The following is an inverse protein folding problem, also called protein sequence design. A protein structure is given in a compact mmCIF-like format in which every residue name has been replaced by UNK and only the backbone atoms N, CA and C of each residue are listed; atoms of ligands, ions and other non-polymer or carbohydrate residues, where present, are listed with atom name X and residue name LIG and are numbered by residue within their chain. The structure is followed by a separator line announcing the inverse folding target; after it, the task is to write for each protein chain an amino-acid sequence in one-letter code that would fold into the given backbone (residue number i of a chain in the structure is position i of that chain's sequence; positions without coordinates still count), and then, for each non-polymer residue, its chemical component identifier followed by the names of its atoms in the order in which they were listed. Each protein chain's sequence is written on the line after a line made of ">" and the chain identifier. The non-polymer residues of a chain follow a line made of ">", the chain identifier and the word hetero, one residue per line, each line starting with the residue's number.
data_IF_224702088508
#
_entry.id   IF_224702088508
#
_cell.length_a   1.000
_cell.length_b   1.000
_cell.length_c   1.000
_cell.angle_alpha   90.00
_cell.angle_beta   90.00
_cell.angle_gamma   90.00
#
_symmetry.space_group_name_H-M   'P 1'
#
loop_
_entity.id
_entity.type
_entity.pdbx_description
1 polymer ?
#
# COMPACT_ATOMS: atom_id res chain seq x y z
N UNK A 1 1.85 24.86 15.29
CA UNK A 1 0.27 25.36 15.32
C UNK A 1 0.17 24.43 16.34
N UNK A 2 0.51 23.43 17.28
CA UNK A 2 0.54 22.98 18.15
C UNK A 2 0.04 24.09 19.67
N UNK A 3 1.34 24.46 19.42
CA UNK A 3 1.95 25.80 20.38
C UNK A 3 0.97 26.85 20.46
N UNK A 4 0.24 27.29 19.48
CA UNK A 4 -1.33 28.55 19.63
C UNK A 4 -2.51 27.56 20.41
N UNK A 5 -2.47 26.59 20.63
CA UNK A 5 -3.42 25.98 21.37
C UNK A 5 -3.21 26.04 22.81
N UNK A 6 -2.24 26.07 23.07
CA UNK A 6 -1.52 26.36 24.26
C UNK A 6 -1.69 27.59 24.89
N UNK A 7 -1.49 28.40 24.26
CA UNK A 7 -2.09 29.44 25.00
C UNK A 7 -3.37 30.25 25.48
N UNK A 8 -3.49 30.66 26.58
CA UNK A 8 -4.59 30.49 27.13
C UNK A 8 -5.86 31.51 26.46
N UNK A 9 -7.43 31.23 26.48
CA UNK A 9 -8.05 32.16 25.42
C UNK A 9 -7.40 32.51 24.23
N UNK A 10 -6.68 31.71 23.55
CA UNK A 10 -6.59 31.90 22.21
C UNK A 10 -7.12 30.99 21.00
N UNK A 11 -8.11 31.39 20.18
CA UNK A 11 -9.22 30.63 19.69
C UNK A 11 -8.54 31.09 18.05
N UNK A 12 -9.18 29.84 17.50
CA UNK A 12 -8.99 29.97 15.49
C UNK A 12 -10.82 30.70 15.34
N UNK A 13 -9.90 31.56 14.62
CA UNK A 13 -11.43 32.63 13.86
C UNK A 13 -11.26 32.03 12.46
N UNK A 14 -12.67 31.01 12.31
CA UNK A 14 -12.46 30.31 11.03
C UNK A 14 -13.23 31.66 9.60
N UNK A 15 -13.70 32.65 10.49
CA UNK A 15 -14.21 33.86 9.37
C UNK A 15 -12.76 34.74 8.64
N UNK A 16 -11.89 35.23 9.60
CA UNK A 16 -11.05 35.92 9.58
C UNK A 16 -9.35 35.22 9.39
N UNK A 17 -9.91 33.60 8.95
CA UNK A 17 -8.81 32.96 9.31
C UNK A 17 -7.20 32.95 9.65
N UNK A 18 -7.56 33.38 11.38
CA UNK A 18 -6.49 34.11 12.02
C UNK A 18 -6.75 33.64 13.31
N UNK A 19 -5.73 33.42 14.07
CA UNK A 19 -5.99 33.29 15.49
C UNK A 19 -6.26 34.60 16.29
N UNK A 20 -7.00 34.70 17.19
CA UNK A 20 -7.65 35.37 18.14
C UNK A 20 -7.20 35.35 19.38
N UNK A 21 -6.43 36.38 19.60
CA UNK A 21 -5.76 36.23 21.12
C UNK A 21 -5.91 37.65 22.07
N UNK A 22 -6.56 37.13 23.00
CA UNK A 22 -7.23 37.97 23.93
C UNK A 22 -5.64 39.14 24.54
N UNK A 23 -5.55 40.47 24.80
CA UNK A 23 -4.70 41.29 25.23
C UNK A 23 -4.36 40.70 26.52
N UNK A 24 -4.76 40.31 27.10
CA UNK A 24 -4.23 39.37 28.93
C UNK A 24 -3.22 38.47 28.04
N UNK A 25 -3.62 37.65 27.36
CA UNK A 25 -2.40 36.45 26.70
C UNK A 25 -1.27 36.82 25.86
N UNK A 26 -1.48 38.71 25.57
CA UNK A 26 0.00 38.83 24.80
C UNK A 26 1.10 38.57 25.38
N UNK A 27 1.65 38.35 26.05
CA UNK A 27 3.36 38.17 27.27
C UNK A 27 3.55 36.58 26.89
N UNK A 28 2.41 35.91 26.93
CA UNK A 28 2.49 34.51 26.74
C UNK A 28 2.68 33.62 24.99
N UNK A 29 1.89 34.85 24.29
CA UNK A 29 1.82 34.49 23.14
C UNK A 29 3.44 35.29 22.53
N UNK A 30 4.07 36.60 22.90
CA UNK A 30 5.41 36.92 23.12
C UNK A 30 6.83 35.97 23.20
N UNK A 31 6.52 35.47 24.73
CA UNK A 31 7.20 34.56 25.00
C UNK A 31 7.02 33.14 23.90
N UNK A 32 6.20 32.24 23.41
CA UNK A 32 6.13 31.67 22.63
C UNK A 32 5.99 31.71 21.18
N UNK A 33 6.35 33.12 20.74
CA UNK A 33 6.36 33.68 19.12
C UNK A 33 7.40 32.66 18.38
N UNK A 34 8.86 32.91 19.10
CA UNK A 34 9.97 32.36 18.98
C UNK A 34 9.61 30.83 17.98
N UNK A 35 8.95 29.89 18.97
CA UNK A 35 8.60 28.68 18.76
C UNK A 35 7.69 28.44 17.53
N UNK A 36 6.55 29.40 17.81
CA UNK A 36 5.15 29.28 16.40
C UNK A 36 6.07 29.85 15.26
N UNK A 37 7.07 30.89 15.21
CA UNK A 37 7.97 31.10 14.01
C UNK A 37 8.69 30.30 13.41
N UNK A 38 9.53 29.28 13.93
CA UNK A 38 10.46 28.08 13.69
C UNK A 38 9.30 27.05 13.33
N UNK A 39 8.26 26.93 14.24
CA UNK A 39 7.46 25.70 13.27
C UNK A 39 6.33 26.72 12.41
N UNK A 40 6.33 27.21 12.25
CA UNK A 40 5.53 28.13 10.38
C UNK A 40 6.96 27.63 9.57
N UNK A 41 7.90 28.40 9.60
CA UNK A 41 9.05 28.23 8.97
C UNK A 41 9.52 26.98 8.29
N UNK A 42 9.37 25.78 9.58
CA UNK A 42 9.50 24.15 8.97
C UNK A 42 8.21 23.76 8.59
N UNK A 43 6.94 24.20 8.39
CA UNK A 43 6.01 24.11 7.65
C UNK A 43 5.86 25.09 6.54
N UNK A 44 6.83 26.05 6.61
CA UNK A 44 7.01 27.02 5.19
C UNK A 44 6.64 25.77 3.44
N UNK A 45 6.45 25.97 2.53
CA UNK A 45 5.82 24.90 1.47
C UNK A 45 6.92 24.56 0.67
N UNK A 46 8.70 25.52 0.45
CA UNK A 46 9.90 25.63 0.40
C UNK A 46 9.99 24.35 1.04
N UNK A 47 10.52 24.29 2.65
CA UNK A 47 10.56 23.20 3.33
C UNK A 47 10.64 21.64 3.52
N UNK A 48 9.34 22.02 3.43
CA UNK A 48 8.39 21.12 2.55
C UNK A 48 8.73 20.42 1.08
N UNK A 49 8.94 21.09 -0.03
CA UNK A 49 9.55 21.33 -1.04
C UNK A 49 11.21 20.76 -1.13
N UNK A 50 11.76 20.99 -0.24
CA UNK A 50 13.14 20.51 -0.65
C UNK A 50 13.23 19.20 0.55
N UNK A 51 12.40 19.48 1.49
CA UNK A 51 12.21 17.71 2.07
C UNK A 51 11.74 16.81 1.22
N UNK A 52 10.71 17.44 0.22
CA UNK A 52 10.60 15.94 -0.67
C UNK A 52 10.99 15.90 -1.52
N UNK A 53 11.86 17.00 -1.73
CA UNK A 53 13.23 16.74 -2.88
C UNK A 53 14.31 15.70 -2.48
N UNK A 54 14.60 16.07 -1.24
CA UNK A 54 16.10 15.12 -0.35
C UNK A 54 15.41 13.60 -0.33
N UNK A 55 14.07 13.70 -0.06
CA UNK A 55 13.58 12.34 -0.06
C UNK A 55 13.48 11.74 -1.15
N UNK A 56 13.07 12.40 -2.41
CA UNK A 56 13.26 11.89 -4.13
C UNK A 56 13.97 11.50 -4.24
N UNK A 57 15.06 11.94 -3.78
CA UNK A 57 16.64 10.83 -3.96
C UNK A 57 17.11 9.74 -3.65
N UNK A 58 16.14 9.54 -2.30
CA UNK A 58 16.65 8.56 -1.38
C UNK A 58 16.62 7.08 -2.31
N UNK A 59 17.58 6.60 -1.81
CA UNK A 59 17.44 4.93 -2.36
C UNK A 59 16.23 4.20 -2.00
N UNK A 60 15.55 4.38 -0.75
CA UNK A 60 14.58 4.23 -0.33
C UNK A 60 13.29 4.29 -1.80
N UNK A 61 13.09 5.54 -2.17
CA UNK A 61 12.07 5.85 -2.69
C UNK A 61 12.50 5.27 -4.28
N UNK A 62 13.64 5.14 -4.48
CA UNK A 62 13.97 4.34 -5.82
C UNK A 62 13.65 2.85 -5.90
N UNK A 63 13.66 2.00 -4.66
CA UNK A 63 13.28 0.86 -4.55
C UNK A 63 12.02 0.38 -5.06
N UNK A 64 11.36 1.63 -3.84
CA UNK A 64 10.12 1.54 -3.94
C UNK A 64 9.23 1.62 -5.50
N UNK A 65 9.72 2.86 -6.22
CA UNK A 65 9.24 3.10 -7.77
C UNK A 65 9.42 1.74 -8.23
N UNK A 66 10.55 0.95 -8.05
CA UNK A 66 11.16 -0.10 -8.56
C UNK A 66 10.20 -1.46 -8.40
N UNK A 67 9.58 -1.39 -7.08
CA UNK A 67 9.06 -2.53 -6.54
C UNK A 67 7.58 -1.88 -7.14
N UNK A 68 7.16 -1.11 -6.98
CA UNK A 68 5.80 -0.30 -7.83
C UNK A 68 5.35 -0.66 -9.25
N UNK A 69 6.51 -0.56 -9.79
CA UNK A 69 6.77 -0.48 -11.51
C UNK A 69 6.51 -2.43 -12.14
N UNK A 70 7.56 -2.97 -11.02
CA UNK A 70 7.16 -4.50 -10.95
C UNK A 70 5.53 -4.93 -10.78
N UNK A 71 5.53 -4.54 -9.84
CA UNK A 71 3.45 -5.17 -9.40
C UNK A 71 2.73 -4.46 -10.58
N UNK A 72 3.02 -2.98 -11.34
CA UNK A 72 1.79 -2.94 -12.30
C UNK A 72 2.05 -4.16 -13.42
N UNK A 73 3.40 -4.84 -13.52
CA UNK A 73 3.16 -5.59 -14.60
C UNK A 73 2.34 -6.98 -14.36
N UNK A 74 1.54 -6.65 -13.06
CA UNK A 74 0.62 -7.87 -12.61
C UNK A 74 1.45 -9.47 -13.65
N UNK A 75 2.44 -9.22 -12.94
CA UNK A 75 3.51 -10.89 -13.20
C UNK A 75 3.64 -11.66 -12.05
N UNK A 76 3.74 -13.06 -11.42
CA UNK A 76 4.72 -13.24 -10.48
C UNK A 76 5.38 -14.81 -10.77
N UNK A 77 5.78 -14.73 -10.37
CA UNK A 77 7.05 -16.22 -10.52
C UNK A 77 6.16 -17.33 -10.13
N UNK A 78 5.79 -18.57 -10.56
CA UNK A 78 5.14 -19.71 -10.57
C UNK A 78 6.24 -20.82 -10.67
N UNK A 79 6.03 -21.76 -10.17
CA UNK A 79 6.31 -23.39 -10.92
C UNK A 79 6.18 -23.69 -11.96
N UNK A 80 7.41 -24.00 -12.43
CA UNK A 80 7.04 -25.05 -13.67
C UNK A 80 6.43 -25.92 -13.91
N UNK A 81 6.52 -26.93 -12.80
CA UNK A 81 5.80 -27.98 -12.55
C UNK A 81 4.56 -28.04 -11.74
N UNK A 82 4.42 -27.32 -11.21
CA UNK A 82 3.28 -27.08 -10.10
C UNK A 82 2.57 -25.68 -9.94
N UNK A 83 1.87 -25.81 -11.15
CA UNK A 83 0.57 -24.43 -11.46
C UNK A 83 -0.32 -24.18 -10.67
N UNK A 84 -0.66 -22.96 -10.44
CA UNK A 84 -1.88 -22.67 -9.65
C UNK A 84 -3.21 -23.28 -10.58
N UNK A 85 -4.54 -23.93 -9.70
CA UNK A 85 -5.42 -23.68 -10.62
C UNK A 85 -6.22 -22.30 -10.97
N UNK A 86 -5.74 -22.16 -12.41
CA UNK A 86 -6.22 -21.10 -13.46
C UNK A 86 -7.58 -20.49 -12.90
N UNK A 87 -8.12 -19.32 -13.34
CA UNK A 87 -9.43 -18.64 -13.05
C UNK A 87 -9.53 -19.01 -11.38
N UNK A 88 -9.05 -19.50 -10.74
CA UNK A 88 -9.00 -19.46 -9.26
C UNK A 88 -8.70 -19.14 -8.32
N UNK A 89 -8.95 -18.28 -7.44
CA UNK A 89 -8.68 -17.13 -6.36
C UNK A 89 -7.51 -18.59 -5.69
N UNK A 90 -6.19 -17.48 -5.24
CA UNK A 90 -5.33 -18.48 -4.62
C UNK A 90 -4.28 -17.82 -3.71
N UNK A 91 -3.67 -17.32 -2.61
CA UNK A 91 -3.22 -17.07 -1.67
C UNK A 91 -1.67 -17.13 -2.73
N UNK A 92 -0.69 -15.84 -1.95
CA UNK A 92 0.19 -15.27 -2.81
C UNK A 92 1.29 -14.57 -1.55
N UNK A 93 2.27 -14.83 -1.53
CA UNK A 93 3.36 -14.52 -0.40
C UNK A 93 3.00 -12.74 -0.59
N UNK A 94 3.03 -12.28 -1.70
CA UNK A 94 3.33 -11.13 -2.06
C UNK A 94 2.20 -9.80 -2.05
N UNK A 95 1.17 -11.06 -2.70
CA UNK A 95 0.42 -9.90 -3.60
C UNK A 95 -1.38 -10.34 -2.93
N UNK A 96 -1.19 -11.28 -1.91
CA UNK A 96 -2.23 -11.82 -0.92
C UNK A 96 -3.49 -12.88 -2.02
N UNK A 97 -4.63 -12.67 -1.75
CA UNK A 97 -5.42 -13.57 -2.52
C UNK A 97 -5.76 -12.64 -3.87
N UNK A 98 -5.00 -13.30 -5.22
CA UNK A 98 -4.56 -13.08 -6.38
C UNK A 98 -5.72 -14.56 -7.03
N UNK A 99 -6.03 -13.59 -8.53
CA UNK A 99 -6.29 -14.97 -9.66
C UNK A 99 -5.47 -14.94 -10.87
N UNK A 100 -4.99 -16.25 -11.19
CA UNK A 100 -3.96 -16.59 -12.50
C UNK A 100 -5.01 -16.80 -13.79
N UNK A 101 -4.14 -15.69 -14.27
CA UNK A 101 -5.20 -15.89 -15.58
C UNK A 101 -3.99 -17.12 -16.90
N UNK A 102 -3.35 -16.52 -16.66
CA UNK A 102 -2.23 -17.52 -17.52
C UNK A 102 -0.84 -17.49 -17.32
N UNK A 103 -0.25 -18.51 -17.85
CA UNK A 103 1.25 -18.75 -17.67
C UNK A 103 1.71 -18.61 -18.91
N UNK A 104 3.01 -17.97 -18.69
CA UNK A 104 3.49 -17.71 -20.36
C UNK A 104 4.48 -18.44 -20.80
N UNK A 105 4.99 -19.56 -19.67
CA UNK A 105 6.04 -20.61 -20.01
C UNK A 105 7.03 -20.03 -20.01
N UNK A 106 7.76 -18.92 -19.88
CA UNK A 106 9.05 -17.54 -20.10
C UNK A 106 9.77 -17.83 -18.29
N UNK A 107 11.09 -18.12 -18.28
CA UNK A 107 11.91 -18.51 -17.59
C UNK A 107 12.17 -17.24 -16.86
N UNK A 108 11.76 -17.24 -14.94
CA UNK A 108 12.20 -15.79 -14.71
C UNK A 108 13.59 -15.82 -14.45
N UNK A 109 14.64 -14.07 -14.63
CA UNK A 109 15.78 -14.22 -14.80
C UNK A 109 16.05 -14.38 -12.99
N UNK A 110 17.11 -14.64 -12.20
CA UNK A 110 17.61 -14.53 -11.13
C UNK A 110 17.68 -13.16 -10.67
N UNK A 111 18.33 -12.41 -11.10
CA UNK A 111 18.63 -11.09 -10.59
C UNK A 111 16.85 -10.35 -10.35
N UNK A 112 15.90 -10.63 -11.45
CA UNK A 112 14.33 -9.97 -10.90
C UNK A 112 13.96 -10.84 -9.38
N UNK A 113 14.02 -12.31 -9.39
CA UNK A 113 13.59 -12.61 -8.29
C UNK A 113 14.48 -12.85 -6.95
N UNK A 114 15.93 -11.98 -7.08
CA UNK A 114 16.52 -11.80 -5.50
C UNK A 114 16.01 -10.37 -5.30
N UNK A 115 15.67 -9.36 -6.56
CA UNK A 115 15.41 -8.17 -6.18
C UNK A 115 13.83 -7.75 -6.26
N UNK A 116 13.05 -8.92 -6.27
CA UNK A 116 11.50 -8.19 -6.12
C UNK A 116 10.61 -10.03 -5.99
N UNK A 117 11.23 -10.50 -5.71
CA UNK A 117 10.53 -12.45 -5.00
C UNK A 117 11.57 -12.72 -4.50
N UNK A 118 11.71 -12.48 -3.28
CA UNK A 118 12.77 -12.99 -2.61
C UNK A 118 12.80 -14.61 -2.10
N UNK A 119 11.23 -14.98 -1.73
CA UNK A 119 10.44 -16.22 -1.31
C UNK A 119 10.88 -17.05 -2.52
N UNK A 120 10.61 -17.01 -4.47
CA UNK A 120 10.50 -17.64 -4.80
C UNK A 120 12.35 -18.11 -5.03
N UNK A 121 13.21 -17.74 -4.47
CA UNK A 121 14.87 -18.02 -4.50
C UNK A 121 15.06 -19.21 -3.66
N UNK A 122 13.98 -19.67 -2.85
CA UNK A 122 14.32 -20.90 -2.10
C UNK A 122 13.75 -22.09 -2.81
N UNK A 123 13.25 -21.55 -4.18
CA UNK A 123 12.48 -23.07 -5.01
C UNK A 123 13.67 -24.12 -5.64
N UNK A 124 13.40 -24.98 -6.00
CA UNK A 124 14.29 -25.95 -6.38
C UNK A 124 14.09 -26.15 -7.70
N UNK A 125 12.99 -25.72 -8.39
CA UNK A 125 12.60 -25.52 -9.57
C UNK A 125 12.72 -24.68 -10.61
N UNK A 126 12.25 -24.52 -11.88
CA UNK A 126 12.34 -23.74 -12.50
C UNK A 126 11.34 -23.21 -12.54
N UNK A 127 11.26 -21.59 -12.37
CA UNK A 127 10.13 -20.89 -12.50
C UNK A 127 10.05 -19.96 -13.79
N UNK A 128 8.66 -19.92 -14.08
CA UNK A 128 7.86 -19.35 -14.97
C UNK A 128 6.86 -17.86 -14.95
N UNK A 129 6.85 -17.25 -15.88
CA UNK A 129 5.92 -16.40 -16.08
C UNK A 129 4.32 -16.43 -15.48
N UNK A 130 3.94 -15.81 -14.72
CA UNK A 130 2.38 -16.23 -14.37
C UNK A 130 1.54 -14.74 -14.44
N UNK A 131 0.50 -14.26 -15.28
CA UNK A 131 -0.07 -13.54 -15.11
C UNK A 131 -1.31 -13.78 -14.17
N UNK A 132 -1.74 -12.14 -13.39
CA UNK A 132 -2.43 -12.39 -12.01
C UNK A 132 -3.53 -11.11 -12.01
N UNK A 133 -4.78 -11.18 -11.96
CA UNK A 133 -5.44 -10.25 -11.70
C UNK A 133 -6.14 -10.28 -10.14
N UNK A 134 -6.52 -9.20 -10.06
CA UNK A 134 -7.15 -8.83 -8.35
C UNK A 134 -8.48 -9.87 -8.50
N UNK A 135 -8.77 -10.88 -7.62
CA UNK A 135 -10.04 -11.53 -7.48
C UNK A 135 -10.86 -10.44 -7.38
N UNK A 136 -12.40 -10.75 -7.53
CA UNK A 136 -13.43 -10.12 -7.33
C UNK A 136 -13.78 -10.07 -6.46
N UNK A 137 -15.01 -9.49 -5.29
CA UNK A 137 -15.73 -9.89 -4.11
C UNK A 137 -16.38 -11.47 -4.68
N UNK A 138 -17.35 -11.35 -5.67
CA UNK A 138 -17.93 -13.06 -5.85
C UNK A 138 -17.47 -13.90 -6.21
N UNK A 139 -15.52 -13.95 -6.52
CA UNK A 139 -15.11 -15.44 -7.00
C UNK A 139 -14.60 -15.54 -5.54
N UNK A 140 -14.28 -13.99 -4.55
CA UNK A 140 -13.59 -14.14 -2.83
C UNK A 140 -14.61 -14.77 -2.17
N UNK A 141 -16.34 -15.30 -2.49
CA UNK A 141 -16.95 -15.27 -1.83
C UNK A 141 -17.32 -17.13 -2.61
N UNK A 142 -16.94 -17.31 -3.54
CA UNK A 142 -17.41 -18.65 -3.57
C UNK A 142 -15.91 -19.45 -3.57
N UNK A 143 -14.55 -18.92 -3.11
CA UNK A 143 -13.48 -19.44 -3.08
C UNK A 143 -13.89 -20.49 -1.07
N UNK A 144 -13.64 -21.68 -1.38
CA UNK A 144 -13.73 -22.82 -0.32
C UNK A 144 -12.25 -22.32 0.50
N UNK A 145 -11.97 -21.89 1.80
CA UNK A 145 -11.19 -21.55 2.81
C UNK A 145 -10.28 -23.15 2.28
N UNK A 146 -8.75 -22.57 2.61
CA UNK A 146 -8.01 -24.34 3.14
C UNK A 146 -8.40 -24.35 4.74
N UNK A 147 -7.98 -25.58 5.00
CA UNK A 147 -8.83 -26.28 6.01
C UNK A 147 -7.07 -26.21 7.50
N UNK A 148 -6.32 -25.91 5.89
CA UNK A 148 -4.62 -25.87 7.13
C UNK A 148 -4.27 -24.71 6.64
N UNK A 149 -3.37 -24.48 7.39
CA UNK A 149 -2.43 -23.12 7.22
C UNK A 149 -1.36 -23.40 6.01
N UNK A 150 -0.87 -23.02 5.41
CA UNK A 150 0.38 -23.27 4.29
C UNK A 150 1.19 -23.47 5.10
N UNK A 151 2.15 -24.56 4.55
CA UNK A 151 3.16 -24.89 5.26
C UNK A 151 4.26 -24.21 4.75
N UNK A 152 5.87 -24.73 4.90
CA UNK A 152 6.93 -24.46 4.22
C UNK A 152 6.98 -24.23 2.82
N UNK A 153 6.76 -25.72 2.52
CA UNK A 153 6.73 -26.16 1.30
C UNK A 153 5.88 -25.64 0.19
N UNK A 154 4.51 -24.98 0.98
CA UNK A 154 3.32 -23.82 0.11
C UNK A 154 3.74 -22.74 -0.39
N UNK A 155 4.70 -21.80 1.29
CA UNK A 155 5.29 -20.55 0.92
C UNK A 155 6.82 -20.95 -0.11
N UNK A 156 7.37 -22.06 0.35
CA UNK A 156 8.35 -22.28 -1.16
C UNK A 156 7.77 -21.85 -2.67
N UNK A 157 7.41 -23.18 -2.61
CA UNK A 157 5.92 -23.01 -4.11
C UNK A 157 6.10 -21.15 -4.42
N UNK A 158 5.54 -20.57 -3.41
CA UNK A 158 5.04 -19.16 -3.75
C UNK A 158 3.34 -18.85 -3.56
N UNK A 159 2.47 -19.93 -3.73
CA UNK A 159 1.02 -19.85 -3.85
C UNK A 159 0.29 -21.00 -3.11
N UNK A 160 -0.70 -20.77 -2.48
CA UNK A 160 -1.40 -21.75 -1.76
C UNK A 160 -3.02 -21.31 -2.01
N UNK A 161 -4.00 -22.95 -1.30
CA UNK A 161 -5.38 -22.38 -1.35
C UNK A 161 -4.95 -21.38 -0.16
N UNK A 162 -6.20 -20.35 0.01
CA UNK A 162 -6.46 -19.49 0.76
C UNK A 162 -6.90 -19.80 2.32
N UNK A 163 -6.78 -19.21 3.24
CA UNK A 163 -7.26 -19.47 4.28
C UNK A 163 -8.18 -18.65 4.85
N UNK A 164 -9.57 -18.87 5.93
CA UNK A 164 -10.25 -18.18 6.34
C UNK A 164 -10.39 -16.71 6.37
N UNK A 165 -9.11 -16.49 7.50
CA UNK A 165 -8.00 -15.20 7.50
C UNK A 165 -7.80 -14.28 6.91
N UNK A 166 -7.24 -14.87 5.54
CA UNK A 166 -6.59 -14.27 4.55
C UNK A 166 -8.26 -13.96 3.19
N UNK A 167 -8.75 -14.65 3.49
CA UNK A 167 -10.31 -14.53 2.79
C UNK A 167 -10.92 -13.46 3.39
N UNK A 168 -10.76 -13.67 4.76
CA UNK A 168 -11.96 -12.16 5.15
C UNK A 168 -10.86 -11.10 5.14
N UNK A 169 -9.65 -10.48 5.05
CA UNK A 169 -8.77 -9.58 4.56
C UNK A 169 -9.12 -9.39 2.85
N UNK A 170 -9.27 -10.32 1.97
CA UNK A 170 -9.36 -9.97 0.55
C UNK A 170 -11.17 -9.47 0.56
N UNK A 171 -12.27 -9.82 0.84
CA UNK A 171 -13.70 -10.07 1.31
C UNK A 171 -13.50 -8.18 1.56
N UNK A 172 -12.94 -8.09 2.61
CA UNK A 172 -13.24 -6.37 2.70
C UNK A 172 -12.53 -5.52 2.03
N UNK A 173 -11.31 -5.96 1.49
CA UNK A 173 -10.53 -5.24 0.76
C UNK A 173 -11.62 -5.04 -0.53
N UNK A 174 -12.02 -6.06 -1.41
CA UNK A 174 -12.83 -6.39 -2.68
C UNK A 174 -14.09 -5.39 -2.55
N UNK A 175 -14.50 -5.79 -0.66
CA UNK A 175 -16.00 -4.62 -0.65
C UNK A 175 -15.45 -3.13 -0.82
N UNK A 176 -14.80 -2.84 -0.21
CA UNK A 176 -13.92 -1.19 -0.39
C UNK A 176 -13.74 -0.64 -1.49
N UNK A 177 -13.06 -1.60 -2.62
CA UNK A 177 -12.70 -1.27 -4.09
C UNK A 177 -14.32 -1.08 -4.37
N UNK A 178 -15.07 -1.89 -4.14
CA UNK A 178 -16.49 -2.15 -5.37
C UNK A 178 -17.51 -0.63 -4.38
N UNK A 179 -17.13 -0.29 -3.50
CA UNK A 179 -18.01 1.13 -2.88
C UNK A 179 -17.26 2.29 -3.12
N UNK A 180 -15.99 2.53 -3.45
CA UNK A 180 -15.14 3.20 -4.32
C UNK A 180 -15.12 3.84 -5.51
N UNK A 181 -15.30 2.07 -6.43
CA UNK A 181 -16.28 2.55 -7.98
C UNK A 181 -17.05 2.90 -7.58
N UNK A 182 -18.64 2.12 -7.07
CA UNK A 182 -20.23 3.01 -6.97
C UNK A 182 -19.96 4.43 -6.23
N UNK A 183 -19.38 4.86 -5.55
CA UNK A 183 -19.41 6.35 -5.18
C UNK A 183 -18.81 7.48 -6.40
N UNK A 184 -17.65 6.52 -7.05
CA UNK A 184 -17.03 7.67 -8.03
C UNK A 184 -18.16 7.21 -9.80
N UNK A 185 -18.79 6.45 -9.73
CA UNK A 185 -20.05 6.44 -10.48
C UNK A 185 -21.12 7.30 -10.67
N UNK A 186 -21.39 7.12 -9.35
CA UNK A 186 -22.53 8.41 -8.52
C UNK A 186 -22.38 9.70 -7.86
N UNK A 187 -20.75 10.24 -8.91
CA UNK A 187 -20.55 11.23 -8.50
C UNK A 187 -20.26 11.82 -10.17
N UNK A 188 -21.32 12.49 -10.23
CA UNK A 188 -21.49 13.25 -12.29
C UNK A 188 -20.02 14.09 -11.71
N UNK A 189 -19.30 13.90 -12.71
CA UNK A 189 -18.60 14.97 -12.65
C UNK A 189 -18.95 16.17 -12.75
N UNK A 190 -17.94 17.01 -11.74
CA UNK A 190 -18.62 18.37 -11.19
C UNK A 190 -17.17 18.86 -11.95
#
# INVERSE_FOLDING_TARGET
>A
VRELHEIPWASWDDELRAWRVPFRSYEELRRRWPTIEEAARRSEPEERKRRREAERDSEAQRTMRLRYAERRRHRYPLPAEDLPPMDRPVATEQYGVVVFTESSGELVEPSVLTAFYPHAMQADFDLVWGTWRSATLTELVRTWPARREAGPMEHSRGWWQPTLAELRVARRNARAIERRRRSRDLSPTS
#
